data_IF_198312927454
#
_entry.id   IF_198312927454
#
_cell.length_a   1.000
_cell.length_b   1.000
_cell.length_c   1.000
_cell.angle_alpha   90.00
_cell.angle_beta   90.00
_cell.angle_gamma   90.00
#
_symmetry.space_group_name_H-M   'P 1'
#
loop_
_entity.id
_entity.type
_entity.pdbx_description
1 polymer ?
#
# COMPACT_ATOMS: atom_id res chain seq x y z
N UNK A 1 12.70 18.47 1.52
CA UNK A 1 12.69 18.47 2.86
C UNK A 1 13.64 17.90 3.28
N UNK A 2 14.64 17.91 4.45
CA UNK A 2 16.27 16.50 4.87
C UNK A 2 15.10 15.37 5.12
N UNK A 3 15.35 14.67 4.92
CA UNK A 3 14.74 12.74 5.16
C UNK A 3 16.06 11.96 6.34
N UNK A 4 15.13 11.88 7.15
CA UNK A 4 16.25 10.37 7.77
C UNK A 4 15.74 9.32 7.67
N UNK A 5 16.58 8.45 6.90
CA UNK A 5 16.30 7.50 6.31
C UNK A 5 17.20 6.53 6.77
N UNK A 6 16.75 5.11 7.09
CA UNK A 6 17.52 3.72 7.44
C UNK A 6 16.92 2.22 7.01
N UNK A 7 17.85 1.14 7.05
CA UNK A 7 17.41 0.05 6.75
C UNK A 7 17.19 -0.61 8.48
N UNK A 8 15.56 -1.37 8.37
CA UNK A 8 15.34 -1.93 9.64
C UNK A 8 14.67 -3.04 9.03
N UNK A 9 15.29 -4.18 10.28
CA UNK A 9 14.90 -5.67 10.81
C UNK A 9 13.95 -5.69 11.85
N UNK A 10 12.95 -6.03 11.55
CA UNK A 10 11.66 -6.81 12.84
C UNK A 10 11.26 -7.76 12.61
N UNK A 11 10.46 -8.47 13.41
CA UNK A 11 10.51 -9.91 14.09
C UNK A 11 8.25 -9.91 13.62
N UNK A 12 8.56 -10.76 12.54
CA UNK A 12 7.00 -11.51 12.16
C UNK A 12 6.76 -12.69 12.49
N UNK A 13 6.45 -13.25 13.80
CA UNK A 13 6.08 -14.59 14.31
C UNK A 13 7.34 -14.87 14.30
N UNK A 14 7.98 -16.27 13.63
CA UNK A 14 9.48 -16.76 13.85
C UNK A 14 10.23 -16.19 12.94
N UNK A 15 9.95 -15.75 12.08
CA UNK A 15 10.71 -15.09 11.01
C UNK A 15 11.31 -13.36 11.18
N UNK A 16 12.58 -12.90 10.61
CA UNK A 16 12.28 -11.48 10.60
C UNK A 16 12.42 -10.77 9.45
N UNK A 17 11.20 -9.74 9.16
CA UNK A 17 11.29 -9.12 7.84
C UNK A 17 12.38 -7.64 7.78
N UNK A 18 12.50 -7.36 6.75
CA UNK A 18 13.47 -6.15 6.52
C UNK A 18 12.64 -5.44 5.34
N UNK A 19 12.75 -3.98 5.84
CA UNK A 19 12.40 -2.71 5.49
C UNK A 19 13.33 -1.31 5.34
N UNK A 20 12.84 -0.16 4.52
CA UNK A 20 13.06 0.50 4.18
C UNK A 20 12.55 1.81 4.88
N UNK A 21 13.28 2.41 6.16
CA UNK A 21 12.30 3.36 6.62
C UNK A 21 12.94 4.64 6.06
N UNK A 22 12.06 5.77 5.99
CA UNK A 22 12.17 7.13 5.83
C UNK A 22 10.93 8.17 6.65
N UNK A 23 11.22 9.24 6.70
CA UNK A 23 10.80 10.15 7.40
C UNK A 23 11.45 11.33 7.45
N UNK A 24 10.40 12.43 7.31
CA UNK A 24 10.96 14.04 7.47
C UNK A 24 11.52 14.30 8.57
N UNK A 25 12.91 14.92 8.52
CA UNK A 25 13.39 15.20 9.57
C UNK A 25 12.70 16.19 10.71
N UNK A 26 12.91 15.75 11.64
CA UNK A 26 12.33 16.91 12.79
C UNK A 26 11.38 15.72 14.01
N UNK A 27 10.75 16.07 14.97
CA UNK A 27 10.42 15.32 16.18
C UNK A 27 9.06 14.54 15.81
N UNK A 28 7.92 14.94 15.02
CA UNK A 28 7.12 14.17 14.52
C UNK A 28 5.68 14.92 15.42
N UNK A 29 4.95 14.01 15.55
CA UNK A 29 4.64 12.62 15.16
C UNK A 29 3.81 12.76 13.69
N UNK A 30 4.60 11.94 12.74
CA UNK A 30 4.02 11.99 11.57
C UNK A 30 2.93 10.70 11.13
N UNK A 31 1.93 11.11 10.41
CA UNK A 31 1.38 9.89 9.90
C UNK A 31 1.80 8.82 9.11
N UNK A 32 1.77 7.29 9.77
CA UNK A 32 2.30 6.68 9.09
C UNK A 32 1.91 6.10 7.90
N UNK A 33 2.96 5.59 7.22
CA UNK A 33 2.63 4.82 5.58
C UNK A 33 3.49 3.48 5.44
N UNK A 34 2.24 2.25 5.16
CA UNK A 34 3.92 1.51 4.47
C UNK A 34 3.07 1.01 2.82
N UNK A 35 4.20 1.08 2.93
CA UNK A 35 4.76 0.78 1.06
C UNK A 35 4.78 -0.44 0.94
N UNK A 36 3.61 -1.18 0.39
CA UNK A 36 4.09 -2.53 0.10
C UNK A 36 4.38 -2.86 -1.75
N UNK A 37 5.06 -3.83 -1.70
CA UNK A 37 5.85 -3.94 -3.16
C UNK A 37 5.30 -4.89 -3.94
N UNK A 38 5.51 -4.44 -5.71
CA UNK A 38 5.09 -5.82 -6.52
C UNK A 38 6.12 -6.78 -6.00
N UNK A 39 5.58 -7.72 -7.29
CA UNK A 39 6.26 -9.44 -7.37
C UNK A 39 7.94 -9.08 -7.09
N UNK A 40 8.50 -8.23 -6.97
CA UNK A 40 9.78 -7.97 -7.61
C UNK A 40 10.76 -7.86 -5.98
N UNK A 41 9.64 -7.70 -4.92
CA UNK A 41 10.53 -7.74 -3.76
C UNK A 41 10.86 -5.84 -3.20
N UNK A 42 11.14 -5.79 -2.33
CA UNK A 42 12.18 -4.36 -1.73
C UNK A 42 13.10 -3.95 -2.78
N UNK A 43 12.56 -3.27 -4.29
CA UNK A 43 13.72 -2.49 -5.46
C UNK A 43 14.26 -1.33 -4.70
N UNK A 44 14.95 -0.56 -5.53
CA UNK A 44 15.24 0.49 -5.48
C UNK A 44 13.71 1.75 -5.43
N UNK A 45 13.27 1.50 -6.58
CA UNK A 45 11.74 1.94 -6.98
C UNK A 45 11.00 1.72 -5.50
N UNK A 46 10.91 0.85 -4.84
CA UNK A 46 10.13 1.25 -3.15
C UNK A 46 10.85 2.28 -2.57
N UNK A 47 12.15 2.12 -2.62
CA UNK A 47 12.73 2.87 -1.52
C UNK A 47 12.27 4.45 -1.60
N UNK A 48 12.56 4.55 -3.46
CA UNK A 48 12.11 5.78 -3.86
C UNK A 48 10.85 6.45 -3.01
N UNK A 49 9.37 5.47 -3.14
CA UNK A 49 8.51 5.84 -2.65
C UNK A 49 8.19 5.79 -1.70
N UNK A 50 8.87 4.98 -0.99
CA UNK A 50 9.14 5.48 0.94
C UNK A 50 9.81 7.08 0.71
N UNK A 51 10.49 7.24 0.56
CA UNK A 51 11.32 8.48 0.44
C UNK A 51 10.56 9.92 -0.14
N UNK A 52 9.87 9.25 -1.79
CA UNK A 52 8.59 10.60 -1.80
C UNK A 52 7.54 10.73 -0.98
N UNK A 53 6.85 9.60 -0.29
CA UNK A 53 5.87 10.08 0.79
C UNK A 53 6.78 10.26 1.71
N UNK A 54 7.65 10.42 2.03
CA UNK A 54 8.71 11.57 3.46
C UNK A 54 9.21 12.65 3.20
N UNK A 55 9.06 12.84 1.53
CA UNK A 55 9.16 14.48 1.05
C UNK A 55 7.48 15.12 1.45
N UNK A 56 6.70 14.30 1.23
CA UNK A 56 5.09 14.64 1.24
C UNK A 56 4.84 14.57 2.56
N UNK A 57 5.60 14.46 4.08
CA UNK A 57 5.12 14.22 5.38
C UNK A 57 4.69 13.39 5.81
N UNK A 58 5.01 12.31 5.64
CA UNK A 58 4.86 10.90 5.86
C UNK A 58 5.90 10.12 6.63
N UNK A 59 5.57 9.49 7.94
CA UNK A 59 6.82 7.99 7.86
C UNK A 59 6.75 7.12 7.21
N UNK A 60 7.56 7.04 6.20
CA UNK A 60 6.83 5.78 5.49
C UNK A 60 7.98 4.16 5.58
N UNK A 61 7.03 3.48 5.47
CA UNK A 61 7.96 1.94 5.49
C UNK A 61 7.63 1.10 4.55
N UNK A 62 8.78 0.65 3.05
CA UNK A 62 8.74 0.00 2.81
C UNK A 62 9.27 -1.39 2.86
N UNK A 63 8.27 -2.13 2.76
CA UNK A 63 8.75 -3.76 3.62
C UNK A 63 8.74 -4.54 2.29
N UNK A 64 10.24 -5.50 2.66
CA UNK A 64 10.37 -6.77 2.33
C UNK A 64 9.39 -8.30 2.64
N UNK A 65 8.30 -8.06 1.80
CA UNK A 65 7.48 -9.17 2.79
C UNK A 65 8.64 -11.08 1.92
N UNK A 66 9.36 -10.87 0.83
CA UNK A 66 10.25 -11.84 0.53
C UNK A 66 11.68 -12.35 1.11
N UNK A 67 11.63 -11.33 2.70
CA UNK A 67 12.91 -11.71 2.83
C UNK A 67 13.10 -12.76 3.46
N UNK A 68 14.73 -13.33 3.69
CA UNK A 68 15.50 -14.44 4.02
C UNK A 68 14.65 -15.61 3.00
N UNK A 69 14.12 -15.63 2.19
CA UNK A 69 13.65 -16.77 1.34
C UNK A 69 13.90 -16.51 -0.33
N UNK A 70 13.64 -17.79 -1.29
CA UNK A 70 14.00 -17.61 -2.44
C UNK A 70 12.46 -17.04 -2.90
N UNK A 71 12.47 -15.74 -3.85
CA UNK A 71 11.16 -15.08 -4.25
C UNK A 71 10.57 -15.90 -4.85
N UNK A 72 11.00 -16.58 -6.11
CA UNK A 72 9.70 -17.81 -6.45
C UNK A 72 8.88 -18.25 -5.32
N UNK A 73 9.22 -18.79 -4.52
CA UNK A 73 8.56 -19.38 -3.17
C UNK A 73 7.86 -18.31 -2.50
N UNK A 74 8.44 -17.36 -2.25
CA UNK A 74 7.48 -16.24 -1.49
C UNK A 74 6.22 -16.21 -2.48
N UNK A 75 6.64 -15.64 -3.31
CA UNK A 75 5.85 -15.39 -4.93
C UNK A 75 4.45 -16.32 -4.72
N UNK A 76 4.84 -17.78 -4.75
CA UNK A 76 4.07 -18.62 -4.85
C UNK A 76 3.29 -19.23 -3.52
N UNK A 77 3.51 -18.87 -2.27
CA UNK A 77 3.19 -19.13 -1.07
C UNK A 77 1.97 -18.10 -0.90
N UNK A 78 2.53 -16.30 -1.69
CA UNK A 78 1.77 -15.35 -1.12
C UNK A 78 0.40 -15.04 -2.66
N UNK A 79 1.25 -15.84 -3.68
CA UNK A 79 0.03 -16.08 -4.68
C UNK A 79 -1.58 -16.97 -3.95
N UNK A 80 -0.74 -18.43 -4.12
CA UNK A 80 -1.29 -19.09 -3.32
C UNK A 80 -2.26 -18.97 -2.37
N UNK A 81 -1.72 -18.21 -0.86
CA UNK A 81 -2.36 -17.48 0.04
C UNK A 81 -3.53 -16.62 -0.41
N UNK A 82 -3.59 -15.91 -1.38
CA UNK A 82 -4.68 -14.69 -1.87
C UNK A 82 -5.25 -15.27 -2.43
N UNK A 83 -5.27 -16.66 -2.92
CA UNK A 83 -6.31 -17.47 -3.68
C UNK A 83 -6.92 -17.89 -2.49
N UNK A 84 -6.88 -18.96 -1.98
CA UNK A 84 -7.34 -19.44 -0.99
C UNK A 84 -8.04 -19.14 0.32
N UNK A 85 -7.07 -18.32 0.69
CA UNK A 85 -7.27 -17.12 1.45
C UNK A 85 -7.02 -15.67 2.41
N UNK A 86 -7.76 -15.15 1.00
CA UNK A 86 -7.43 -13.31 0.86
C UNK A 86 -6.36 -12.66 1.95
N UNK A 87 -7.74 -13.66 3.36
CA UNK A 87 -7.61 -12.45 4.42
C UNK A 87 -6.98 -12.98 5.43
N UNK A 88 -6.48 -14.38 5.49
CA UNK A 88 -5.48 -14.46 6.86
C UNK A 88 -4.74 -15.73 6.32
N UNK A 89 -3.58 -15.01 5.08
CA UNK A 89 -2.52 -15.76 5.30
C UNK A 89 -1.43 -15.08 5.59
N UNK A 90 0.01 -15.76 5.75
CA UNK A 90 1.64 -15.04 5.87
C UNK A 90 1.97 -13.75 5.69
N UNK A 91 1.40 -13.31 4.27
CA UNK A 91 1.03 -11.82 4.03
C UNK A 91 0.23 -10.51 4.99
N UNK A 92 -0.75 -11.18 5.05
CA UNK A 92 -1.57 -10.48 6.05
C UNK A 92 -0.85 -10.42 7.39
N UNK A 93 -0.35 -11.16 7.92
CA UNK A 93 0.49 -11.39 9.04
C UNK A 93 1.92 -10.81 9.20
N UNK A 94 2.80 -11.04 8.27
CA UNK A 94 3.49 -9.89 7.73
C UNK A 94 3.43 -8.39 7.71
N UNK A 95 2.24 -7.88 7.12
CA UNK A 95 1.90 -6.89 6.80
C UNK A 95 0.98 -6.30 8.50
N UNK A 96 0.80 -6.89 8.86
CA UNK A 96 0.15 -6.85 10.87
C UNK A 96 1.42 -6.54 11.24
N UNK A 97 2.76 -7.31 11.52
CA UNK A 97 3.58 -7.01 12.23
C UNK A 97 4.73 -5.70 11.64
N UNK A 98 4.24 -5.39 10.36
CA UNK A 98 5.13 -4.30 9.72
C UNK A 98 4.28 -2.69 10.27
N UNK A 99 2.89 -2.81 10.38
CA UNK A 99 2.29 -2.24 11.07
C UNK A 99 2.44 -1.78 12.70
N UNK A 100 2.59 -3.11 13.39
CA UNK A 100 2.95 -2.64 14.75
C UNK A 100 4.59 -2.19 14.88
N UNK A 101 5.38 -2.69 14.05
CA UNK A 101 6.73 -1.62 13.82
C UNK A 101 6.60 -0.30 13.80
N UNK A 102 5.94 -0.16 12.75
CA UNK A 102 5.94 0.89 12.14
C UNK A 102 5.30 1.93 13.22
N UNK A 103 4.32 1.55 14.35
CA UNK A 103 2.84 2.32 15.40
C UNK A 103 4.35 2.36 16.61
N UNK A 104 5.08 1.41 16.64
CA UNK A 104 6.46 1.82 17.63
C UNK A 104 7.19 2.78 17.78
N UNK A 105 7.35 3.29 16.38
CA UNK A 105 8.34 4.77 16.36
C UNK A 105 7.65 5.68 16.83
N UNK A 106 8.88 6.39 17.81
CA UNK A 106 8.43 7.72 18.87
C UNK A 106 7.60 8.43 17.35
N UNK A 107 8.20 8.83 16.54
CA UNK A 107 7.97 9.78 15.75
C UNK A 107 6.78 9.69 14.76
N UNK A 108 5.99 8.64 14.69
CA UNK A 108 4.95 8.19 14.16
C UNK A 108 3.56 8.38 14.55
N UNK A 109 2.48 8.58 14.75
CA UNK A 109 1.36 9.16 14.72
C UNK A 109 0.22 7.68 14.35
N UNK A 110 0.21 6.61 15.07
CA UNK A 110 -0.27 5.54 15.38
C UNK A 110 -1.89 5.56 14.75
N UNK A 111 -2.56 6.62 15.48
CA UNK A 111 -4.10 6.80 14.98
C UNK A 111 -4.30 7.48 13.67
N UNK A 112 -3.01 8.14 12.93
CA UNK A 112 -2.69 8.32 11.26
C UNK A 112 -2.34 7.92 10.51
N UNK A 113 -2.77 6.20 10.40
CA UNK A 113 -1.63 5.31 9.75
C UNK A 113 -2.13 4.58 8.07
N UNK A 114 -2.20 4.60 7.43
CA UNK A 114 -2.53 3.93 5.69
C UNK A 114 -1.59 3.23 5.48
N UNK A 115 -1.80 2.40 3.93
CA UNK A 115 -0.63 1.59 3.37
C UNK A 115 -1.28 2.09 1.91
N UNK A 116 -0.27 1.80 1.25
CA UNK A 116 -0.06 1.90 -0.49
C UNK A 116 0.42 1.06 -0.53
N UNK A 117 0.09 -0.05 -1.96
CA UNK A 117 0.59 -1.22 -2.29
C UNK A 117 0.22 -0.80 -3.82
N UNK A 118 1.35 -1.73 -4.67
CA UNK A 118 1.20 -2.24 -6.29
C UNK A 118 1.61 -3.20 -6.52
N UNK A 119 0.81 -3.75 -7.90
CA UNK A 119 0.25 -4.92 -8.09
C UNK A 119 0.18 -6.01 -6.95
N UNK A 120 0.96 -6.91 -6.95
CA UNK A 120 0.62 -7.83 -5.17
C UNK A 120 0.50 -7.03 -4.79
N UNK A 121 1.27 -5.71 -4.04
CA UNK A 121 1.16 -5.35 -3.04
C UNK A 121 -0.36 -4.39 -2.97
N UNK A 122 -1.23 -4.44 -3.66
CA UNK A 122 -2.32 -3.05 -3.51
C UNK A 122 -3.30 -4.08 -3.50
N UNK A 123 -3.38 -5.42 -3.73
CA UNK A 123 -3.92 -6.12 -3.67
C UNK A 123 -3.84 -7.19 -2.15
N UNK A 124 -2.94 -7.43 -1.48
CA UNK A 124 -2.51 -7.19 -0.03
C UNK A 124 -3.27 -5.92 0.81
N UNK A 125 -2.76 -4.87 0.30
CA UNK A 125 -3.06 -3.54 0.86
C UNK A 125 -5.01 -3.50 1.08
N UNK A 126 -5.89 -4.12 -0.15
CA UNK A 126 -7.22 -4.56 -0.26
C UNK A 126 -7.33 -5.33 0.84
N UNK A 127 -7.45 -6.47 0.37
CA UNK A 127 -6.51 -7.62 1.64
C UNK A 127 -6.88 -7.24 3.35
N UNK A 128 -5.61 -6.88 3.40
CA UNK A 128 -5.26 -5.86 4.63
C UNK A 128 -6.23 -5.48 5.26
N UNK A 129 -6.53 -4.46 4.89
CA UNK A 129 -7.65 -3.63 4.81
C UNK A 129 -8.99 -4.20 5.53
N UNK A 130 -9.13 -4.97 4.52
CA UNK A 130 -10.44 -6.55 5.16
C UNK A 130 -10.00 -6.64 6.02
N UNK A 131 -9.04 -7.01 7.08
CA UNK A 131 -8.64 -7.82 7.63
C UNK A 131 -7.85 -7.15 9.29
N UNK A 132 -7.98 -5.63 8.85
CA UNK A 132 -6.98 -4.81 10.22
C UNK A 132 -8.17 -3.70 9.87
N UNK A 133 -8.72 -3.01 11.13
CA UNK A 133 -9.72 -2.17 11.47
C UNK A 133 -8.09 -0.71 11.48
N UNK A 134 -7.58 -0.70 11.84
CA UNK A 134 -6.24 0.18 12.23
C UNK A 134 -5.53 1.27 10.90
N UNK A 135 -5.73 0.34 9.54
CA UNK A 135 -5.76 1.51 8.69
C UNK A 135 -6.99 2.62 8.54
N UNK A 136 -6.22 4.12 8.05
CA UNK A 136 -7.35 5.07 8.35
C UNK A 136 -7.15 5.55 6.76
N UNK A 137 -7.14 4.92 5.04
CA UNK A 137 -7.04 4.80 4.36
C UNK A 137 -5.90 3.91 3.45
N UNK A 138 -6.39 3.07 2.35
CA UNK A 138 -5.57 2.90 1.16
C UNK A 138 -5.26 3.28 -0.09
N UNK A 139 -4.04 3.07 -0.61
CA UNK A 139 -3.98 3.32 -2.15
C UNK A 139 -3.66 2.15 -2.80
N UNK A 140 -4.53 1.39 -3.34
CA UNK A 140 -4.15 0.38 -4.08
C UNK A 140 -4.11 0.55 -5.46
N UNK A 141 -2.57 0.40 -5.92
CA UNK A 141 -2.70 0.71 -7.69
C UNK A 141 -2.47 -0.88 -8.67
N UNK A 142 -3.28 -0.69 -9.30
CA UNK A 142 -3.70 -2.01 -10.50
C UNK A 142 -3.47 -3.67 -9.46
N UNK A 143 -4.91 -3.35 -8.67
CA UNK A 143 -5.06 -4.63 -7.77
C UNK A 143 -5.88 -5.25 -8.07
N UNK A 144 -6.07 -6.82 -7.65
CA UNK A 144 -7.19 -7.52 -7.54
C UNK A 144 -7.96 -7.52 -6.06
N UNK A 145 -9.17 -7.51 -6.37
CA UNK A 145 -9.98 -7.74 -5.29
C UNK A 145 -10.33 -9.24 -4.40
N UNK A 146 -9.79 -9.42 -3.08
CA UNK A 146 -10.16 -10.36 -2.22
C UNK A 146 -10.89 -11.31 -2.39
N UNK A 147 -11.52 -12.92 -2.00
CA UNK A 147 -12.79 -13.28 -1.85
C UNK A 147 -12.60 -13.65 -0.07
N UNK A 148 -14.00 -13.72 -0.06
CA UNK A 148 -14.86 -13.57 -0.69
C UNK A 148 -14.86 -11.75 -1.14
N UNK A 149 -15.93 -11.35 -1.70
CA UNK A 149 -15.98 -10.03 -2.17
C UNK A 149 -16.92 -9.18 -0.67
N UNK A 150 -17.60 -9.89 -0.20
CA UNK A 150 -18.47 -9.22 0.77
C UNK A 150 -17.11 -8.77 2.05
N UNK A 151 -16.21 -9.53 1.78
CA UNK A 151 -15.04 -8.27 3.07
C UNK A 151 -15.03 -7.12 2.78
N UNK A 152 -15.36 -6.27 1.36
CA UNK A 152 -15.26 -5.02 1.28
C UNK A 152 -15.62 -4.04 1.85
N UNK A 153 -17.02 -4.87 2.43
CA UNK A 153 -17.56 -3.45 3.41
C UNK A 153 -16.83 -3.18 4.85
N UNK A 154 -15.59 -3.70 5.03
CA UNK A 154 -14.33 -3.69 6.48
C UNK A 154 -13.52 -2.82 5.74
N UNK A 155 -13.81 -2.38 4.60
CA UNK A 155 -12.58 -1.37 3.81
C UNK A 155 -12.24 0.03 4.78
N UNK A 156 -11.41 0.46 5.08
CA UNK A 156 -10.99 2.21 5.05
C UNK A 156 -11.45 3.23 4.30
N UNK A 157 -11.31 4.01 4.14
CA UNK A 157 -11.48 4.85 2.92
C UNK A 157 -10.41 4.48 2.03
N UNK A 158 -10.77 4.36 0.86
CA UNK A 158 -10.15 3.66 -0.53
C UNK A 158 -9.67 5.19 -1.46
N UNK A 159 -8.34 5.29 -2.01
CA UNK A 159 -8.11 5.85 -3.43
C UNK A 159 -7.24 4.44 -4.41
N UNK A 160 -7.80 4.21 -5.69
CA UNK A 160 -7.78 3.10 -6.42
C UNK A 160 -7.16 3.91 -7.62
N UNK A 161 -5.94 3.21 -8.49
CA UNK A 161 -5.49 3.74 -9.22
C UNK A 161 -5.22 2.47 -10.07
N UNK A 162 -6.32 2.39 -11.18
CA UNK A 162 -6.38 1.38 -12.45
C UNK A 162 -6.22 1.64 -13.90
N UNK A 163 -5.19 1.03 -14.87
CA UNK A 163 -4.65 0.82 -15.82
C UNK A 163 -5.76 0.36 -16.82
N UNK A 164 -6.17 1.00 -18.46
CA UNK A 164 -7.45 0.44 -18.69
C UNK A 164 -6.94 -0.18 -19.98
N UNK A 165 -5.97 -0.68 -19.73
CA UNK A 165 -5.33 -1.78 -20.68
C UNK A 165 -4.50 -2.68 -20.33
N UNK A 166 -5.24 -2.99 -19.31
CA UNK A 166 -4.92 -4.01 -18.13
C UNK A 166 -6.69 -5.30 -17.64
N UNK A 167 -5.90 -6.33 -17.30
CA UNK A 167 -7.37 -7.35 -16.33
C UNK A 167 -7.43 -6.76 -15.04
N UNK A 168 -6.62 -5.17 -14.31
CA UNK A 168 -7.37 -5.17 -13.49
C UNK A 168 -7.97 -4.12 -13.33
N UNK A 169 -8.13 -3.33 -14.45
CA UNK A 169 -9.65 -2.38 -14.93
C UNK A 169 -10.75 -2.77 -14.48
N UNK A 170 -11.12 -4.06 -14.90
CA UNK A 170 -12.90 -4.60 -14.44
C UNK A 170 -12.31 -4.83 -12.39
N UNK A 171 -11.37 -5.34 -11.93
CA UNK A 171 -11.26 -5.50 -10.37
C UNK A 171 -11.74 -4.42 -10.14
N UNK A 172 -11.34 -2.92 -10.68
CA UNK A 172 -11.07 -1.15 -10.01
C UNK A 172 -12.49 -0.85 -10.07
N UNK A 173 -13.14 -1.52 -11.40
CA UNK A 173 -14.67 -1.20 -11.63
C UNK A 173 -15.73 -1.82 -10.62
N UNK A 174 -15.46 -2.75 -9.98
CA UNK A 174 -16.15 -3.75 -9.11
C UNK A 174 -15.83 -3.22 -7.49
N UNK A 175 -14.57 -2.67 -7.80
CA UNK A 175 -14.32 -2.11 -5.85
C UNK A 175 -14.99 -1.03 -6.09
N UNK A 176 -15.22 -0.32 -6.72
CA UNK A 176 -15.57 1.00 -7.22
C UNK A 176 -17.24 1.10 -6.78
N UNK A 177 -18.36 -0.01 -7.41
CA UNK A 177 -19.08 -0.34 -7.28
C UNK A 177 -19.71 -0.95 -5.43
N UNK A 178 -18.45 -1.53 -4.94
CA UNK A 178 -18.85 -2.15 -4.05
C UNK A 178 -18.63 -1.19 -3.10
N UNK A 179 -17.42 0.09 -2.93
CA UNK A 179 -17.40 0.87 -2.01
C UNK A 179 -18.55 1.45 -2.32
N UNK A 180 -19.30 2.00 -3.28
CA UNK A 180 -20.82 3.34 -3.52
C UNK A 180 -21.49 2.36 -2.36
N UNK A 181 -22.34 0.57 -2.94
CA UNK A 181 -22.86 0.14 -1.81
C UNK A 181 -22.46 -0.28 -0.57
N UNK A 182 -21.95 0.08 -0.21
CA UNK A 182 -21.14 -0.28 1.56
C UNK A 182 -21.00 1.40 1.64
N UNK A 183 -21.14 2.67 1.42
CA UNK A 183 -21.05 3.74 1.11
C UNK A 183 -19.94 3.78 2.25
N UNK A 184 -18.35 3.33 1.90
CA UNK A 184 -17.09 3.57 1.98
C UNK A 184 -16.61 5.10 0.94
N UNK A 185 -16.17 5.67 1.80
CA UNK A 185 -15.52 7.00 0.95
C UNK A 185 -13.98 6.29 0.22
N UNK A 186 -14.40 6.86 -1.06
CA UNK A 186 -13.48 6.35 -2.20
C UNK A 186 -13.25 7.20 -3.55
N UNK A 187 -12.20 7.06 -4.48
CA UNK A 187 -11.96 7.81 -5.18
C UNK A 187 -11.00 6.72 -5.85
N UNK A 188 -11.75 6.20 -7.07
CA UNK A 188 -11.44 5.18 -7.93
C UNK A 188 -11.44 5.72 -9.36
N UNK A 189 -10.06 5.77 -9.99
CA UNK A 189 -9.84 5.78 -11.49
C UNK A 189 -8.88 5.06 -11.78
N UNK A 190 -9.90 4.70 -13.80
CA UNK A 190 -9.24 3.98 -14.66
C UNK A 190 -8.16 4.85 -15.67
N UNK A 191 -7.15 4.57 -15.85
CA UNK A 191 -6.38 5.39 -17.05
C UNK A 191 -6.64 4.79 -18.22
N UNK A 192 -7.58 4.86 -18.88
CA UNK A 192 -7.67 4.31 -20.46
C UNK A 192 -6.63 3.47 -20.88
N UNK A 193 -5.26 4.61 -21.02
CA UNK A 193 -4.40 4.64 -21.85
C UNK A 193 -3.21 4.11 -21.05
N UNK A 194 -3.48 3.56 -19.80
CA UNK A 194 -2.09 3.17 -19.03
C UNK A 194 -1.92 1.77 -19.15
N UNK A 195 -0.48 0.83 -18.75
CA UNK A 195 -0.77 -0.25 -19.18
C UNK A 195 -0.20 -0.95 -17.58
N UNK A 196 -0.19 -2.18 -17.37
CA UNK A 196 0.17 -2.71 -15.88
C UNK A 196 1.79 -2.21 -15.49
N UNK A 197 1.70 -1.29 -13.94
CA UNK A 197 3.12 -0.73 -13.19
C UNK A 197 3.21 0.58 -14.27
N UNK A 198 2.04 1.30 -14.46
CA UNK A 198 2.31 2.65 -14.94
C UNK A 198 3.14 3.67 -14.42
N UNK A 199 2.86 3.55 -13.08
CA UNK A 199 4.16 4.34 -12.10
C UNK A 199 5.28 3.84 -11.87
N UNK A 200 5.95 2.73 -12.57
CA UNK A 200 7.03 2.65 -12.35
C UNK A 200 7.94 2.89 -13.40
N UNK A 201 8.78 4.38 -13.31
CA UNK A 201 9.52 4.52 -13.81
C UNK A 201 10.78 3.51 -14.59
N UNK A 202 11.26 2.49 -13.91
CA UNK A 202 11.72 1.39 -14.42
C UNK A 202 11.41 0.66 -15.43
N UNK A 203 9.94 0.94 -15.57
CA UNK A 203 9.21 -0.37 -16.80
C UNK A 203 9.22 0.72 -17.50
N UNK A 204 10.06 1.56 -18.93
CA UNK A 204 9.52 2.26 -19.92
C UNK A 204 9.04 1.91 -20.74
N UNK A 205 8.55 1.05 -20.78
CA UNK A 205 7.27 0.20 -22.04
C UNK A 205 5.94 0.34 -20.94
N UNK A 206 5.82 0.70 -20.04
CA UNK A 206 4.14 0.43 -19.36
C UNK A 206 4.20 2.10 -18.74
N UNK A 207 5.48 2.53 -18.17
CA UNK A 207 5.52 3.87 -17.73
C UNK A 207 4.88 4.86 -18.13
N UNK A 208 3.78 5.34 -18.10
CA UNK A 208 3.09 6.69 -18.64
C UNK A 208 2.67 7.86 -17.24
N UNK A 209 3.80 9.01 -17.81
CA UNK A 209 3.77 10.16 -16.85
C UNK A 209 2.35 10.95 -16.75
N UNK A 210 1.60 11.03 -17.51
CA UNK A 210 0.69 11.65 -16.99
C UNK A 210 -0.43 11.03 -15.80
N UNK A 211 -0.89 9.90 -16.18
CA UNK A 211 -1.48 9.10 -15.31
C UNK A 211 -0.51 8.74 -13.96
N UNK A 212 0.85 8.55 -13.77
CA UNK A 212 1.32 8.41 -12.42
C UNK A 212 1.37 9.59 -12.12
N UNK A 213 1.42 11.19 -12.64
CA UNK A 213 1.73 12.20 -11.77
C UNK A 213 -0.09 12.40 -10.97
N UNK A 214 -0.64 12.19 -12.23
CA UNK A 214 -2.76 12.46 -11.71
C UNK A 214 -2.62 11.52 -10.60
N UNK A 215 -2.12 10.08 -10.49
CA UNK A 215 -2.77 9.41 -9.61
C UNK A 215 -1.62 9.70 -8.33
N UNK A 216 -0.38 10.13 -8.04
CA UNK A 216 0.30 10.42 -6.95
C UNK A 216 -0.71 11.84 -6.37
N UNK A 217 -0.98 12.74 -7.62
CA UNK A 217 -1.84 13.85 -6.83
C UNK A 217 -2.83 13.61 -6.29
N UNK A 218 -3.56 12.67 -6.65
CA UNK A 218 -5.29 11.96 -6.28
C UNK A 218 -5.01 11.55 -4.80
N UNK A 219 -3.47 10.31 -4.91
CA UNK A 219 -3.52 9.98 -3.30
C UNK A 219 -2.86 10.83 -2.11
N UNK A 220 -1.92 12.10 -2.74
CA UNK A 220 -1.80 13.31 -1.83
C UNK A 220 -2.88 14.09 -0.90
N UNK A 221 -3.97 14.13 -1.82
CA UNK A 221 -5.18 14.94 -1.56
C UNK A 221 -6.20 14.19 -0.81
N UNK A 222 -6.32 12.33 -1.01
CA UNK A 222 -7.04 11.56 -0.02
C UNK A 222 -6.43 11.46 1.08
N UNK A 223 -4.98 11.04 0.67
CA UNK A 223 -4.69 10.84 2.55
C UNK A 223 -4.51 12.18 3.12
N UNK A 224 -4.25 13.47 2.34
CA UNK A 224 -4.25 14.75 3.34
C UNK A 224 -5.75 14.62 4.01
N UNK A 225 -6.86 14.22 3.35
CA UNK A 225 -8.31 14.57 4.32
C UNK A 225 -8.56 12.80 5.34
N UNK A 226 -7.68 12.00 5.18
CA UNK A 226 -8.02 10.77 5.76
C UNK A 226 -7.26 10.25 6.82
N UNK A 227 -5.66 10.99 6.36
CA UNK A 227 -4.59 10.33 7.36
C UNK A 227 -3.73 11.60 8.06
N UNK A 228 -3.59 12.70 7.28
CA UNK A 228 -2.82 14.09 7.32
C UNK A 228 -3.56 14.97 8.40
N UNK A 229 -4.64 15.23 8.42
CA UNK A 229 -5.90 15.96 9.01
C UNK A 229 -5.67 15.49 10.48
N UNK A 230 -5.51 15.87 11.32
CA UNK A 230 -5.71 15.72 12.87
C UNK A 230 -7.72 15.90 12.45
N UNK A 231 -8.37 14.61 13.38
CA UNK A 231 -9.73 14.95 13.53
C UNK A 231 -9.92 15.98 14.62
N UNK A 232 -10.73 17.05 14.26
CA UNK A 232 -11.09 18.03 14.69
C UNK A 232 -12.02 17.79 16.06
N UNK A 233 -11.48 17.27 17.44
CA UNK A 233 -12.79 16.75 18.33
C UNK A 233 -13.36 17.86 18.36
#
# INVERSE_FOLDING_TARGET
MALVTKNVSFASGNRQLEGFFAQPEGEGPFPGLVVIHEVWGLTENMRYWARRFADAGYAALAVDLFTGRSKAICMFRMMSGMLLNSLNHQGIADLKATLNFLEAQPSVDRERVGAVGYCMGGSLAIAWSCADNRLKAIAPYYATNPKPQEALKRLCPVVGSYPGKDFTAKHGQQLDIALDQYGIAHDIKIYPGAKHAFCNEDRKNAYNQDAAEDSWERVLAFFGEHIQSKATV
#
